data_IF_140969500279
#
_entry.id   IF_140969500279
#
_cell.length_a   1.000
_cell.length_b   1.000
_cell.length_c   1.000
_cell.angle_alpha   90.00
_cell.angle_beta   90.00
_cell.angle_gamma   90.00
#
_symmetry.space_group_name_H-M   'P 1'
#
loop_
_entity.id
_entity.type
_entity.pdbx_description
1 polymer ?
#
# COMPACT_ATOMS: atom_id res chain seq x y z
N UNK A 1 -11.97 2.98 2.64
CA UNK A 1 -10.78 2.91 2.88
C UNK A 1 -9.68 1.37 2.50
N UNK A 2 -9.29 1.12 2.17
CA UNK A 2 -8.48 0.03 1.48
C UNK A 2 -6.97 -0.10 2.25
N UNK A 3 -6.64 -1.23 3.24
CA UNK A 3 -5.28 -1.52 3.68
C UNK A 3 -4.61 -2.91 2.97
N UNK A 4 -3.48 -2.76 2.11
CA UNK A 4 -2.96 -3.41 1.81
C UNK A 4 -1.73 -4.14 3.32
N UNK A 5 -1.61 -5.04 3.69
CA UNK A 5 -0.81 -5.30 4.48
C UNK A 5 1.27 -6.03 3.40
N UNK A 6 0.63 -5.93 2.42
CA UNK A 6 1.79 -6.16 1.64
C UNK A 6 1.30 -6.21 -0.02
N UNK A 7 2.69 -5.46 -0.79
CA UNK A 7 2.23 -4.87 -2.16
C UNK A 7 2.26 -6.44 -3.08
N UNK A 8 1.23 -6.32 -3.67
CA UNK A 8 1.03 -7.31 -5.01
C UNK A 8 2.11 -7.59 -5.87
N UNK A 9 2.77 -8.36 -6.48
CA UNK A 9 4.30 -8.43 -7.56
C UNK A 9 3.27 -7.69 -8.78
N UNK A 10 2.00 -8.26 -8.83
CA UNK A 10 1.92 -7.55 -10.26
C UNK A 10 1.21 -5.97 -9.73
N UNK A 11 1.65 -5.33 -10.71
CA UNK A 11 1.03 -3.70 -10.92
C UNK A 11 -0.41 -3.95 -10.71
N UNK A 12 -1.22 -4.38 -11.63
CA UNK A 12 -2.45 -4.55 -11.99
C UNK A 12 -3.13 -4.95 -11.04
N UNK A 13 -3.05 -6.04 -10.08
CA UNK A 13 -3.92 -6.77 -8.91
C UNK A 13 -3.48 -5.52 -7.83
N UNK A 14 -2.68 -4.35 -7.72
CA UNK A 14 -2.58 -3.30 -7.26
C UNK A 14 -3.94 -2.35 -7.85
N UNK A 15 -3.99 -2.30 -8.55
CA UNK A 15 -5.50 -0.95 -9.17
C UNK A 15 -6.67 -2.24 -8.59
N UNK A 16 -6.91 -3.77 -8.96
CA UNK A 16 -8.13 -4.02 -8.62
C UNK A 16 -8.20 -4.23 -6.79
N UNK A 17 -7.38 -4.23 -6.67
CA UNK A 17 -7.29 -3.56 -4.99
C UNK A 17 -7.64 -2.70 -4.62
N UNK A 18 -7.37 -1.31 -4.90
CA UNK A 18 -7.62 -0.07 -4.57
C UNK A 18 -8.88 0.43 -5.33
N UNK A 19 -8.78 0.11 -6.78
CA UNK A 19 -10.27 0.52 -7.53
C UNK A 19 -11.34 -0.09 -7.90
N UNK A 20 -12.94 0.14 -6.82
CA UNK A 20 -13.74 -0.74 -6.84
C UNK A 20 -14.96 -0.54 -8.16
N UNK A 21 -14.76 -0.98 -9.40
CA UNK A 21 -15.90 -0.72 -10.49
C UNK A 21 -17.35 -0.33 -9.68
N UNK A 22 -17.89 1.00 -9.96
CA UNK A 22 -19.41 1.11 -9.98
C UNK A 22 -19.32 2.68 -8.55
N UNK A 23 -18.08 2.76 -8.26
CA UNK A 23 -18.21 4.17 -7.54
C UNK A 23 -17.49 5.91 -8.15
N UNK A 24 -18.17 5.10 -9.13
CA UNK A 24 -17.92 7.01 -9.55
C UNK A 24 -18.70 8.59 -8.83
N UNK A 25 -17.49 9.15 -8.72
CA UNK A 25 -17.97 10.32 -7.45
C UNK A 25 -17.21 9.78 -6.16
N UNK A 26 -16.85 8.74 -5.73
CA UNK A 26 -16.14 8.81 -4.59
C UNK A 26 -14.45 8.82 -4.58
N UNK A 27 -14.13 9.79 -3.66
CA UNK A 27 -12.94 9.44 -3.27
C UNK A 27 -12.88 8.56 -2.14
N UNK A 28 -12.13 7.47 -2.04
CA UNK A 28 -11.65 6.23 -1.63
C UNK A 28 -9.93 6.31 -0.76
N UNK A 29 -9.15 6.20 0.58
CA UNK A 29 -7.98 6.53 0.81
C UNK A 29 -7.85 4.53 0.95
N UNK A 30 -6.81 4.67 -0.13
CA UNK A 30 -5.79 3.86 0.53
C UNK A 30 -4.57 3.83 0.78
N UNK A 31 -4.05 2.69 1.91
CA UNK A 31 -2.98 2.75 2.80
C UNK A 31 -2.16 1.54 2.67
N UNK A 32 -1.11 1.28 1.96
CA UNK A 32 -0.50 0.20 2.13
C UNK A 32 0.89 -0.09 3.23
N UNK A 33 1.52 -0.90 3.54
CA UNK A 33 2.44 -1.21 3.96
C UNK A 33 3.97 -1.55 3.14
N UNK A 34 4.75 -1.09 3.21
CA UNK A 34 5.51 -1.91 2.31
C UNK A 34 6.76 -2.18 3.11
N UNK A 35 7.41 -3.49 3.24
CA UNK A 35 8.85 -3.72 3.56
C UNK A 35 10.11 -3.32 2.67
N UNK A 36 10.94 -4.16 3.39
CA UNK A 36 12.41 -3.68 2.16
C UNK A 36 12.10 -4.66 0.91
N UNK A 37 11.74 -5.99 0.82
CA UNK A 37 11.11 -6.57 -0.11
C UNK A 37 9.82 -6.23 -0.76
N UNK A 38 9.46 -5.64 -0.54
CA UNK A 38 7.82 -5.03 -1.26
C UNK A 38 8.31 -3.63 -1.86
N UNK A 39 9.04 -2.82 -1.63
CA UNK A 39 9.77 -1.49 -1.91
C UNK A 39 9.97 -2.27 -3.28
N UNK A 40 10.31 -3.13 -4.34
CA UNK A 40 10.83 -3.38 -5.47
C UNK A 40 9.33 -3.17 -6.44
N UNK A 41 8.14 -3.60 -5.78
CA UNK A 41 7.03 -3.35 -6.45
C UNK A 41 6.33 -2.15 -6.11
N UNK A 42 6.89 -0.78 -5.95
CA UNK A 42 6.47 0.33 -5.90
C UNK A 42 7.22 0.95 -7.03
N UNK A 43 8.10 1.29 -7.77
CA UNK A 43 8.23 1.64 -9.33
C UNK A 43 7.39 1.56 -10.29
N UNK A 44 7.10 -0.28 -10.78
CA UNK A 44 6.26 -0.53 -11.64
C UNK A 44 4.36 0.12 -11.17
N UNK A 45 4.11 0.38 -9.97
CA UNK A 45 2.97 0.37 -9.32
C UNK A 45 2.87 2.12 -9.88
N UNK A 46 3.77 2.62 -9.47
CA UNK A 46 3.71 4.13 -9.75
C UNK A 46 3.58 4.66 -11.42
N UNK A 47 4.53 3.92 -11.83
CA UNK A 47 4.16 4.14 -13.06
C UNK A 47 3.06 3.73 -14.13
N UNK A 48 1.87 2.41 -13.43
CA UNK A 48 0.83 2.55 -13.85
C UNK A 48 -0.09 3.45 -13.60
N UNK A 49 0.23 3.82 -12.54
CA UNK A 49 -0.61 5.01 -11.64
C UNK A 49 -0.82 6.74 -12.15
N UNK A 50 0.74 6.92 -13.03
CA UNK A 50 1.43 8.26 -13.34
C UNK A 50 1.80 9.00 -12.39
N UNK A 51 1.33 8.41 -11.16
CA UNK A 51 2.34 9.42 -10.12
C UNK A 51 2.79 8.93 -8.52
N UNK A 52 3.49 9.63 -8.18
CA UNK A 52 4.53 8.68 -7.03
C UNK A 52 3.41 8.89 -6.02
N UNK A 53 3.87 7.75 -5.08
CA UNK A 53 3.46 7.55 -4.37
C UNK A 53 4.02 7.90 -2.53
N UNK A 54 3.31 8.85 -2.08
CA UNK A 54 4.21 9.23 -0.58
C UNK A 54 4.33 8.08 -0.02
N UNK A 55 5.45 7.80 0.92
CA UNK A 55 5.80 6.92 1.51
C UNK A 55 6.45 7.74 2.74
N UNK A 56 5.44 7.39 3.99
CA UNK A 56 6.17 7.73 4.92
C UNK A 56 6.47 6.19 6.20
N UNK A 57 7.57 6.78 6.66
CA UNK A 57 8.03 5.89 7.83
C UNK A 57 6.92 5.76 8.82
N UNK A 58 6.81 5.03 9.49
CA UNK A 58 5.93 5.15 11.17
C UNK A 58 6.63 5.74 12.01
N UNK A 59 5.72 6.49 12.91
CA UNK A 59 6.45 7.07 14.41
C UNK A 59 7.64 5.78 14.93
N UNK A 60 8.30 6.38 15.53
CA UNK A 60 8.97 5.16 16.27
C UNK A 60 8.23 4.67 17.55
N UNK A 61 7.51 4.93 18.12
CA UNK A 61 6.82 4.29 19.37
C UNK A 61 5.98 2.94 18.37
N UNK A 62 5.47 3.14 17.30
CA UNK A 62 4.95 1.81 16.38
C UNK A 62 6.18 1.20 15.85
N UNK A 63 7.56 1.13 16.23
CA UNK A 63 8.32 0.81 15.89
C UNK A 63 8.40 -0.51 16.85
N UNK A 64 8.00 -0.46 18.07
CA UNK A 64 8.28 -1.16 19.43
C UNK A 64 8.55 -2.88 19.10
N UNK A 65 8.15 -3.28 19.72
CA UNK A 65 8.79 -4.60 19.55
C UNK A 65 7.42 -5.23 19.61
N UNK A 66 6.90 -6.30 18.75
CA UNK A 66 5.46 -6.71 19.30
C UNK A 66 6.16 -7.72 20.74
N UNK A 67 5.29 -7.62 22.07
CA UNK A 67 5.42 -8.76 22.76
C UNK A 67 5.25 -10.10 22.60
N UNK A 68 6.28 -10.78 22.90
CA UNK A 68 6.07 -12.28 22.75
C UNK A 68 5.02 -13.43 23.28
N UNK A 69 4.25 -13.49 22.60
CA UNK A 69 3.06 -13.99 23.22
C UNK A 69 3.45 -15.49 23.70
N UNK A 70 3.39 -15.49 24.76
CA UNK A 70 3.85 -16.96 26.00
C UNK A 70 2.29 -17.44 25.85
#
# INVERSE_FOLDING_TARGET
HVINFTLPQDPNNYLHRICRPGLAGTSGTSISFAGEDDAFALPPIEALIGRKIQCEMPPDELLKSVPRRH
#
